data_IF_775743771903
#
_entry.id   IF_775743771903
#
_cell.length_a   1.000
_cell.length_b   1.000
_cell.length_c   1.000
_cell.angle_alpha   90.00
_cell.angle_beta   90.00
_cell.angle_gamma   90.00
#
_symmetry.space_group_name_H-M   'P 1'
#
loop_
_entity.id
_entity.type
_entity.pdbx_description
1 polymer ?
#
# COMPACT_ATOMS: atom_id res chain seq x y z
N UNK A 1 12.25 -22.24 -1.29
CA UNK A 1 11.51 -21.67 -0.27
C UNK A 1 10.07 -21.84 -0.92
N UNK A 2 8.94 -22.09 -0.46
CA UNK A 2 7.51 -21.47 -0.17
C UNK A 2 7.30 -20.14 -0.30
N UNK A 3 7.36 -19.30 -1.33
CA UNK A 3 6.64 -17.66 -1.32
C UNK A 3 5.35 -17.58 -0.86
N UNK A 4 5.34 -17.38 0.01
CA UNK A 4 3.73 -17.17 0.88
C UNK A 4 2.76 -16.47 0.22
N UNK A 5 1.92 -16.28 -0.62
CA UNK A 5 0.81 -15.83 -1.43
C UNK A 5 -0.39 -14.96 -0.14
N UNK A 6 -0.13 -13.43 -0.20
CA UNK A 6 -1.48 -13.44 0.80
C UNK A 6 -2.27 -12.58 -0.62
N UNK A 7 -3.38 -12.78 -0.04
CA UNK A 7 -4.56 -12.94 -0.87
C UNK A 7 -5.66 -11.70 0.12
N UNK A 8 -5.87 -10.48 -0.84
CA UNK A 8 -6.83 -9.28 0.12
C UNK A 8 -7.95 -9.69 0.26
N UNK A 9 -9.09 -9.75 1.10
CA UNK A 9 -10.21 -10.13 1.27
C UNK A 9 -11.18 -9.23 1.09
N UNK A 10 -11.11 -8.44 0.28
CA UNK A 10 -11.96 -7.35 0.08
C UNK A 10 -11.76 -7.03 -1.78
N UNK A 11 -10.51 -7.39 -2.61
CA UNK A 11 -10.30 -7.13 -3.63
C UNK A 11 -9.94 -8.16 -4.99
N UNK A 12 -9.70 -9.11 -3.65
CA UNK A 12 -9.07 -10.78 -4.42
C UNK A 12 -7.55 -10.26 -4.43
N UNK A 13 -6.83 -9.39 -4.36
CA UNK A 13 -5.64 -9.14 -5.64
C UNK A 13 -4.41 -9.82 -4.20
N UNK A 14 -3.88 -10.85 -5.13
CA UNK A 14 -2.89 -11.69 -4.33
C UNK A 14 -1.07 -10.77 -4.40
N UNK A 15 -0.74 -10.74 -3.57
CA UNK A 15 0.60 -10.33 -3.13
C UNK A 15 1.44 -11.20 -3.30
N UNK A 16 2.39 -11.11 -3.52
CA UNK A 16 3.63 -11.82 -3.49
C UNK A 16 4.41 -11.52 -1.71
N UNK A 17 4.57 -10.20 -1.83
CA UNK A 17 5.25 -9.62 -0.84
C UNK A 17 3.90 -9.48 0.66
N UNK A 18 4.02 -10.06 2.05
CA UNK A 18 3.60 -10.01 3.27
C UNK A 18 3.49 -8.06 3.25
N UNK A 19 2.28 -7.72 2.86
CA UNK A 19 1.96 -6.60 3.12
C UNK A 19 0.75 -6.08 4.51
N UNK A 20 1.49 -5.19 5.29
CA UNK A 20 0.02 -4.91 6.29
C UNK A 20 -1.46 -4.45 5.68
N UNK A 21 -1.31 -3.69 4.85
CA UNK A 21 -2.77 -2.90 3.98
C UNK A 21 -2.46 -3.32 2.72
N UNK A 22 -4.25 -3.54 2.13
CA UNK A 22 -3.89 -3.23 0.58
C UNK A 22 -3.49 -2.40 0.18
N UNK A 23 -2.91 -1.85 -1.05
CA UNK A 23 -2.68 -0.69 -1.77
C UNK A 23 -3.57 -0.11 -2.38
N UNK A 24 -4.23 -1.24 -2.88
CA UNK A 24 -5.71 -1.04 -4.16
C UNK A 24 -6.91 -0.63 -3.01
N UNK A 25 -7.42 -1.16 -1.73
CA UNK A 25 -8.15 -0.84 -1.14
C UNK A 25 -8.41 -0.58 0.48
N UNK A 26 -6.40 0.09 1.02
CA UNK A 26 -6.68 0.26 2.27
C UNK A 26 -7.49 -0.02 3.36
N UNK A 27 -7.29 -1.78 2.75
CA UNK A 27 -8.21 -2.56 4.18
C UNK A 27 -6.79 -3.35 4.84
N UNK A 28 -6.99 -3.14 5.87
CA UNK A 28 -5.74 -3.64 6.57
C UNK A 28 -5.97 -5.23 6.66
N UNK A 29 -4.88 -6.27 5.81
CA UNK A 29 -4.72 -7.59 5.91
C UNK A 29 -4.02 -8.30 6.91
N UNK A 30 -2.80 -7.68 7.71
CA UNK A 30 -2.51 -8.46 8.88
C UNK A 30 -1.71 -7.12 9.71
N UNK A 31 -1.63 -7.97 11.22
CA UNK A 31 -0.62 -7.15 12.17
C UNK A 31 0.84 -7.71 12.40
N UNK A 32 1.25 -7.77 11.27
CA UNK A 32 2.38 -7.60 10.99
C UNK A 32 3.39 -6.52 11.54
N UNK A 33 4.33 -6.14 12.50
CA UNK A 33 4.95 -4.79 13.02
C UNK A 33 5.38 -3.76 11.79
N UNK A 34 4.80 -2.85 11.80
CA UNK A 34 4.61 -1.71 10.91
C UNK A 34 5.95 -1.63 10.25
N UNK A 35 6.40 -2.39 9.18
CA UNK A 35 8.38 -2.02 8.64
C UNK A 35 8.07 -0.83 8.23
N UNK A 36 7.34 0.23 7.55
CA UNK A 36 7.45 1.86 7.44
C UNK A 36 8.34 1.97 8.50
N UNK A 37 9.24 2.16 8.58
CA UNK A 37 10.49 2.75 9.18
C UNK A 37 10.67 4.47 8.75
N UNK A 38 9.65 5.42 9.13
CA UNK A 38 9.61 6.89 8.53
C UNK A 38 9.15 6.73 7.17
N UNK A 39 8.60 7.59 6.70
CA UNK A 39 8.08 8.34 5.18
C UNK A 39 9.03 8.46 3.87
N UNK A 40 10.37 8.16 4.45
CA UNK A 40 11.65 8.44 4.19
C UNK A 40 12.62 6.96 3.70
N UNK A 41 11.98 6.05 4.55
CA UNK A 41 12.81 4.76 4.36
C UNK A 41 12.82 4.23 2.92
N UNK A 42 14.11 3.89 2.71
CA UNK A 42 14.71 3.34 1.50
C UNK A 42 13.29 2.56 0.50
N UNK A 43 12.61 1.36 1.75
CA UNK A 43 11.94 0.83 1.11
C UNK A 43 10.39 1.78 0.54
N UNK A 44 9.85 2.95 1.14
CA UNK A 44 9.14 3.50 0.76
C UNK A 44 9.85 3.96 -0.39
N UNK A 45 10.69 4.61 -0.60
CA UNK A 45 11.48 5.34 -1.77
C UNK A 45 11.43 4.25 -2.81
N UNK A 46 11.59 3.29 -2.62
CA UNK A 46 12.02 1.71 -4.11
C UNK A 46 10.65 1.45 -4.11
N UNK A 47 9.37 1.86 -3.33
CA UNK A 47 8.38 1.32 -3.63
C UNK A 47 7.40 1.70 -5.05
N UNK A 48 7.45 0.60 -5.91
CA UNK A 48 6.82 0.65 -6.82
C UNK A 48 5.39 0.55 -6.88
N UNK A 49 4.63 1.31 -6.59
CA UNK A 49 3.23 1.68 -6.88
C UNK A 49 2.25 0.92 -8.14
N UNK A 50 1.88 0.11 -8.13
CA UNK A 50 1.19 -0.22 -9.46
C UNK A 50 0.09 1.13 -10.02
N UNK A 51 -0.58 0.91 -10.90
CA UNK A 51 -1.82 2.18 -11.57
C UNK A 51 -2.93 1.76 -10.86
N UNK A 52 -3.51 2.40 -9.96
CA UNK A 52 -4.45 2.11 -8.97
C UNK A 52 -4.24 1.93 -7.41
N UNK A 53 -3.03 1.91 -6.90
CA UNK A 53 -2.48 1.97 -5.72
C UNK A 53 -2.57 3.11 -4.82
N UNK A 54 -3.66 3.25 -3.94
CA UNK A 54 -4.06 4.48 -3.35
C UNK A 54 -3.49 4.60 -2.06
N UNK A 55 -2.99 3.22 -1.52
CA UNK A 55 -2.11 3.74 -0.02
C UNK A 55 -0.81 2.91 -0.39
N UNK A 56 -0.22 2.86 0.55
CA UNK A 56 1.05 1.85 0.80
C UNK A 56 0.88 0.99 1.41
N UNK A 57 1.49 -0.50 1.48
CA UNK A 57 1.50 -1.68 1.85
C UNK A 57 1.94 -1.82 3.34
N UNK A 58 2.48 -0.95 3.60
CA UNK A 58 3.12 -1.28 4.45
C UNK A 58 2.60 -0.34 6.14
N UNK A 59 2.22 0.76 5.40
CA UNK A 59 1.66 2.03 6.64
C UNK A 59 0.16 2.31 6.25
N UNK A 60 -0.20 2.41 5.13
CA UNK A 60 -1.78 2.75 5.18
C UNK A 60 -1.53 4.41 4.93
N UNK A 61 -0.70 4.82 4.84
CA UNK A 61 -0.64 6.33 4.19
C UNK A 61 -0.65 6.38 2.54
N UNK A 62 -1.27 7.18 2.49
CA UNK A 62 -1.93 7.82 1.06
C UNK A 62 -0.40 7.89 0.28
N UNK A 63 -0.46 7.52 -0.68
CA UNK A 63 0.29 7.21 -1.95
C UNK A 63 0.98 9.28 -2.90
N UNK A 64 1.78 9.38 -3.46
CA UNK A 64 2.09 10.48 -3.77
C UNK A 64 0.74 10.33 -4.79
N UNK A 65 0.55 9.61 -5.58
CA UNK A 65 -0.26 9.35 -6.87
C UNK A 65 -2.23 9.99 -6.08
N UNK A 66 -2.66 9.82 -4.75
CA UNK A 66 -3.49 9.43 -4.42
C UNK A 66 -3.67 10.66 -3.67
N UNK A 67 -2.14 11.63 -2.62
CA UNK A 67 -2.46 13.18 -2.58
C UNK A 67 -2.23 13.50 -3.22
N UNK A 68 -1.59 13.96 -4.74
CA UNK A 68 -2.40 14.69 -5.49
C UNK A 68 -3.49 14.86 -6.45
N UNK A 69 -4.08 13.32 -6.26
CA UNK A 69 -5.27 13.04 -7.34
C UNK A 69 -7.10 13.93 -5.99
N UNK A 70 -6.22 14.02 -4.62
CA UNK A 70 -6.92 14.79 -3.42
C UNK A 70 -6.89 15.89 -3.62
N UNK A 71 -5.75 16.37 -3.99
CA UNK A 71 -5.44 17.63 -4.28
C UNK A 71 -6.29 18.48 -5.50
N UNK A 72 -6.54 17.84 -6.58
CA UNK A 72 -7.02 17.69 -7.84
C UNK A 72 -8.83 17.82 -6.98
N UNK A 73 -9.10 16.82 -6.50
CA UNK A 73 -10.66 17.21 -6.19
C UNK A 73 -11.15 18.28 -5.23
N UNK A 74 -9.86 18.87 -4.70
CA UNK A 74 -10.83 19.61 -3.50
C UNK A 74 -10.80 21.50 -4.58
N UNK A 75 -10.48 21.67 -5.56
CA UNK A 75 -10.58 22.66 -6.60
C UNK A 75 -11.68 22.67 -7.44
N UNK A 76 -12.64 21.95 -7.20
CA UNK A 76 -14.00 21.51 -7.77
C UNK A 76 -15.09 21.50 -6.78
#
# INVERSE_FOLDING_TARGET
MRMKIMMCPRCLRKYAKRYVYCPKCAKKLEEEPNRCSNPQSVECKEAIFEKGDIVCGYCGSDTTYMKKFKENLKDN
#
